data_IF_995327919917
#
_entry.id   IF_995327919917
#
_cell.length_a   1.000
_cell.length_b   1.000
_cell.length_c   1.000
_cell.angle_alpha   90.00
_cell.angle_beta   90.00
_cell.angle_gamma   90.00
#
_symmetry.space_group_name_H-M   'P 1'
#
loop_
_entity.id
_entity.type
_entity.pdbx_description
1 polymer ?
#
# COMPACT_ATOMS: atom_id res chain seq x y z
N UNK A 1 -12.68 -3.14 -9.84
CA UNK A 1 -12.93 -3.45 -8.27
C UNK A 1 -11.90 -2.79 -7.66
N UNK A 2 -12.99 -1.89 -6.39
CA UNK A 2 -12.38 -1.25 -5.54
C UNK A 2 -11.91 -1.98 -4.58
N UNK A 3 -11.24 -3.06 -3.58
CA UNK A 3 -11.24 -3.76 -2.22
C UNK A 3 -10.34 -2.59 -1.25
N UNK A 4 -11.08 -2.00 -0.23
CA UNK A 4 -10.80 -1.49 1.18
C UNK A 4 -10.73 -2.35 2.01
N UNK A 5 -9.97 -2.24 3.14
CA UNK A 5 -9.39 -3.31 4.07
C UNK A 5 -9.63 -2.01 5.31
N UNK A 6 -10.36 -2.32 6.33
CA UNK A 6 -10.47 -0.73 7.23
C UNK A 6 -10.60 -1.89 8.53
N UNK A 7 -9.96 -1.38 9.51
CA UNK A 7 -10.21 -2.60 10.88
C UNK A 7 -9.24 -1.54 11.86
N UNK A 8 -9.99 -1.41 13.07
CA UNK A 8 -10.21 -0.23 13.99
C UNK A 8 -8.39 -0.53 15.36
N UNK A 9 -7.93 -1.57 15.60
CA UNK A 9 -7.35 -1.46 16.06
C UNK A 9 -5.54 -1.76 15.39
N UNK A 10 -4.58 -1.23 16.30
CA UNK A 10 -2.96 -1.35 15.61
C UNK A 10 -2.96 -3.43 16.46
N UNK A 11 -2.18 -3.78 15.64
CA UNK A 11 -1.58 -5.22 15.10
C UNK A 11 -2.95 -5.80 14.90
N UNK A 12 -4.07 -5.88 14.44
CA UNK A 12 -4.95 -6.59 14.10
C UNK A 12 -4.36 -7.46 12.36
N UNK A 13 -3.27 -7.33 11.70
CA UNK A 13 -3.31 -7.76 10.39
C UNK A 13 -3.63 -7.17 9.15
N UNK A 14 -4.09 -6.01 9.77
CA UNK A 14 -4.21 -5.32 8.61
C UNK A 14 -3.58 -5.32 6.95
N UNK A 15 -1.88 -4.94 7.50
CA UNK A 15 -0.82 -4.70 5.94
C UNK A 15 -0.58 -5.94 6.10
N UNK A 16 -0.54 -6.76 6.76
CA UNK A 16 -0.23 -8.32 6.30
C UNK A 16 -1.40 -9.04 5.32
N UNK A 17 -3.16 -8.82 5.73
CA UNK A 17 -3.90 -9.07 5.09
C UNK A 17 -4.17 -8.28 3.40
N UNK A 18 -3.75 -7.00 3.27
CA UNK A 18 -3.60 -6.01 2.31
C UNK A 18 -2.02 -6.64 1.72
N UNK A 19 -1.24 -6.41 2.07
CA UNK A 19 -0.15 -7.63 1.33
C UNK A 19 -0.56 -8.37 0.25
N UNK A 20 -1.07 -9.53 1.58
CA UNK A 20 -0.60 -10.62 0.30
C UNK A 20 -2.39 -10.87 -0.19
N UNK A 21 -3.43 -10.47 -0.33
CA UNK A 21 -4.60 -10.08 -1.07
C UNK A 21 -4.32 -9.38 -2.35
N UNK A 22 -3.56 -8.08 -2.38
CA UNK A 22 -3.03 -7.83 -3.87
C UNK A 22 -1.99 -8.51 -4.19
N UNK A 23 -1.55 -9.34 -3.53
CA UNK A 23 -0.41 -10.28 -4.39
C UNK A 23 -1.59 -11.39 -5.26
N UNK A 24 -2.19 -12.40 -4.52
CA UNK A 24 -3.02 -13.15 -4.54
C UNK A 24 -3.84 -12.43 -6.40
N UNK A 25 -4.61 -11.08 -6.06
CA UNK A 25 -5.20 -10.36 -7.58
C UNK A 25 -4.42 -10.20 -8.23
N UNK A 26 -3.20 -9.99 -8.40
CA UNK A 26 -2.26 -9.76 -9.32
C UNK A 26 -1.90 -11.06 -10.11
N UNK A 27 -1.31 -12.35 -9.18
CA UNK A 27 -1.25 -13.59 -9.40
C UNK A 27 -2.51 -14.43 -10.19
N UNK A 28 -3.70 -13.20 -9.78
CA UNK A 28 -4.88 -13.91 -10.69
C UNK A 28 -5.25 -13.14 -12.29
N UNK A 29 -4.53 -12.63 -12.61
CA UNK A 29 -4.13 -11.74 -13.94
C UNK A 29 -5.27 -10.11 -13.90
N UNK A 30 -5.73 -9.69 -12.59
CA UNK A 30 -6.21 -8.49 -12.38
C UNK A 30 -4.94 -7.42 -12.54
N UNK A 31 -5.20 -6.37 -12.49
CA UNK A 31 -4.19 -4.83 -12.79
C UNK A 31 -4.74 -4.71 -11.24
N UNK A 32 -3.09 -4.87 -10.28
CA UNK A 32 -3.92 -4.53 -8.97
C UNK A 32 -3.39 -3.01 -8.57
N UNK A 33 -3.59 -2.72 -8.00
CA UNK A 33 -3.11 -1.69 -6.87
C UNK A 33 -2.98 -1.58 -5.68
N UNK A 34 -2.11 -1.70 -4.96
CA UNK A 34 -1.67 -1.82 -3.27
C UNK A 34 -1.69 -0.22 -3.04
N UNK A 35 -2.44 0.65 -2.17
CA UNK A 35 -2.30 1.70 -1.50
C UNK A 35 -2.17 1.80 0.12
N UNK A 36 -0.96 2.04 0.88
CA UNK A 36 -0.81 2.05 1.83
C UNK A 36 -1.60 3.59 2.22
N UNK A 37 -2.67 3.03 2.99
CA UNK A 37 -3.76 4.28 3.87
C UNK A 37 -3.32 4.66 5.29
N UNK A 38 -2.41 4.25 5.50
CA UNK A 38 -1.46 4.86 7.08
C UNK A 38 -0.56 5.58 6.81
N UNK A 39 -0.78 6.74 6.35
CA UNK A 39 -0.17 8.07 5.88
C UNK A 39 0.88 8.72 7.37
N UNK A 40 0.56 8.35 8.27
CA UNK A 40 1.61 8.59 9.63
C UNK A 40 2.75 7.57 9.65
N UNK A 41 2.43 6.18 9.96
CA UNK A 41 3.39 5.08 9.82
C UNK A 41 3.19 4.15 8.75
N UNK A 42 3.73 4.03 7.41
CA UNK A 42 3.18 3.55 6.49
C UNK A 42 3.92 2.07 7.20
N UNK A 43 3.43 0.79 6.25
CA UNK A 43 4.18 -0.38 6.66
C UNK A 43 3.81 -1.09 5.22
N UNK A 44 3.41 -1.27 4.37
CA UNK A 44 3.25 -1.64 3.51
C UNK A 44 4.31 -2.46 2.58
N UNK A 45 5.28 -1.14 2.62
CA UNK A 45 6.24 -1.62 1.94
C UNK A 45 7.29 -1.97 2.00
N UNK A 46 7.48 -2.76 3.51
CA UNK A 46 7.85 -3.73 4.09
C UNK A 46 7.50 -4.99 4.28
N UNK A 47 6.20 -5.38 4.06
CA UNK A 47 6.00 -6.47 3.29
C UNK A 47 6.24 -6.92 2.30
N UNK A 48 6.81 -6.18 1.19
CA UNK A 48 6.91 -6.10 -0.40
C UNK A 48 9.12 -6.28 -0.40
N UNK A 49 9.44 -5.92 0.78
CA UNK A 49 10.84 -5.36 1.02
C UNK A 49 11.13 -3.86 0.55
N UNK A 50 10.57 -3.17 0.70
CA UNK A 50 11.10 -1.70 0.12
C UNK A 50 10.90 -1.00 1.27
N UNK A 51 12.32 -0.83 1.85
CA UNK A 51 12.16 -0.15 3.51
C UNK A 51 12.21 1.52 3.18
N UNK A 52 12.98 1.82 1.89
CA UNK A 52 13.25 2.84 1.91
C UNK A 52 12.94 3.43 -0.06
N UNK A 53 11.28 3.71 0.16
CA UNK A 53 10.70 4.30 -1.24
C UNK A 53 11.52 5.58 -1.76
N UNK A 54 11.80 5.89 -2.53
CA UNK A 54 12.36 6.83 -3.40
C UNK A 54 10.92 7.97 -3.43
N UNK A 55 9.87 7.91 -3.93
CA UNK A 55 8.75 8.42 -3.78
C UNK A 55 7.53 8.01 -3.14
N UNK A 56 6.73 8.68 -2.62
CA UNK A 56 5.55 8.08 -1.41
C UNK A 56 4.43 9.18 -1.81
N UNK A 57 3.69 8.65 -1.13
CA UNK A 57 2.19 9.72 -1.33
C UNK A 57 2.79 11.57 -0.82
N UNK A 58 2.73 11.81 0.32
CA UNK A 58 3.46 13.16 0.39
C UNK A 58 4.64 13.64 -0.91
N UNK A 59 5.41 13.36 -1.30
CA UNK A 59 5.74 13.33 -2.26
C UNK A 59 5.40 13.55 -3.13
N UNK A 60 4.29 13.04 -3.79
CA UNK A 60 3.49 13.53 -4.50
C UNK A 60 2.51 14.54 -4.59
N UNK A 61 2.09 14.77 -3.73
CA UNK A 61 0.80 15.53 -3.30
C UNK A 61 1.68 16.85 -3.03
N UNK A 62 3.10 17.23 -2.37
CA UNK A 62 3.84 17.94 -2.25
C UNK A 62 4.30 18.94 -3.72
N UNK A 63 4.43 17.86 -4.99
CA UNK A 63 4.88 18.09 -6.31
C UNK A 63 3.83 17.26 -7.56
N UNK A 64 3.17 17.71 -7.78
CA UNK A 64 1.84 16.58 -8.73
C UNK A 64 2.54 15.86 -9.94
N UNK A 65 3.58 17.23 -10.20
CA UNK A 65 4.83 16.95 -11.89
C UNK A 65 5.59 15.64 -11.34
N UNK A 66 6.07 15.32 -10.19
CA UNK A 66 6.77 13.84 -9.78
C UNK A 66 6.27 12.85 -11.17
N UNK A 67 7.01 12.42 -11.77
CA UNK A 67 6.71 11.44 -12.84
C UNK A 67 7.05 10.25 -11.96
N UNK A 68 6.23 9.65 -11.17
CA UNK A 68 6.71 7.69 -10.15
C UNK A 68 6.67 6.71 -11.26
#
# INVERSE_FOLDING_TARGET
MVVIVVTGRGGAGKTTLTSNLSVYFAKNKYRTLAVDGDLYLPKLGLHFGIDFPRYNIHSLLRDPALKV
#
